data_IF_106120015218
#
_entry.id   IF_106120015218
#
_cell.length_a   1.000
_cell.length_b   1.000
_cell.length_c   1.000
_cell.angle_alpha   90.00
_cell.angle_beta   90.00
_cell.angle_gamma   90.00
#
_symmetry.space_group_name_H-M   'P 1'
#
loop_
_entity.id
_entity.type
_entity.pdbx_description
1 polymer ?
#
# COMPACT_ATOMS: atom_id res chain seq x y z
N UNK A 1 -6.86 -12.02 15.12
CA UNK A 1 -7.95 -10.84 14.12
C UNK A 1 -7.17 -9.60 14.43
N UNK A 2 -6.45 -9.16 15.29
CA UNK A 2 -6.03 -7.76 15.28
C UNK A 2 -4.52 -7.67 13.94
N UNK A 3 -3.99 -8.67 14.13
CA UNK A 3 -2.36 -8.88 13.15
C UNK A 3 -3.21 -8.64 11.75
N UNK A 4 -4.29 -9.67 10.89
CA UNK A 4 -4.90 -9.41 9.79
C UNK A 4 -5.31 -7.88 9.34
N UNK A 5 -6.12 -7.39 10.34
CA UNK A 5 -6.58 -5.90 10.18
C UNK A 5 -5.45 -5.04 9.81
N UNK A 6 -4.56 -5.40 11.06
CA UNK A 6 -3.10 -4.99 10.74
C UNK A 6 -2.24 -4.47 9.18
N UNK A 7 -2.30 -5.86 8.83
CA UNK A 7 -1.24 -5.92 7.57
C UNK A 7 -2.36 -5.44 6.67
N UNK A 8 -3.62 -5.45 6.24
CA UNK A 8 -4.36 -4.53 5.35
C UNK A 8 -4.81 -2.68 5.77
N UNK A 9 -5.00 -2.26 7.28
CA UNK A 9 -4.44 -1.53 7.13
C UNK A 9 -3.12 -0.86 6.21
N UNK A 10 -2.13 -1.89 6.63
CA UNK A 10 -1.10 -0.75 6.39
C UNK A 10 -0.91 -0.52 4.91
N UNK A 11 -0.71 -1.59 5.06
CA UNK A 11 -0.98 -1.88 3.13
C UNK A 11 -1.36 -0.65 2.15
N UNK A 12 -2.81 -0.13 3.24
CA UNK A 12 -3.74 1.09 2.69
C UNK A 12 -2.87 2.15 2.88
N UNK A 13 -2.01 2.40 4.36
CA UNK A 13 -1.30 3.27 4.71
C UNK A 13 -0.24 3.62 3.86
N UNK A 14 0.32 2.39 3.39
CA UNK A 14 1.66 3.22 2.75
C UNK A 14 1.19 3.13 1.16
N UNK A 15 0.29 2.95 0.95
CA UNK A 15 -0.24 3.41 -0.65
C UNK A 15 -0.68 4.41 -1.02
N UNK A 16 -1.13 5.02 0.76
CA UNK A 16 -1.99 6.43 0.91
C UNK A 16 -0.94 7.49 1.03
N UNK A 17 0.17 6.89 1.69
CA UNK A 17 1.39 8.15 1.98
C UNK A 17 2.24 8.19 0.54
N UNK A 18 2.22 7.34 0.11
CA UNK A 18 3.31 7.46 -1.59
C UNK A 18 1.94 8.12 -1.92
N UNK A 19 0.78 7.83 -2.82
CA UNK A 19 -0.24 8.69 -3.26
C UNK A 19 0.04 9.96 -2.67
N UNK A 20 -0.29 10.64 -0.91
CA UNK A 20 -0.67 12.03 -0.51
C UNK A 20 0.99 12.52 -0.83
N UNK A 21 2.24 11.69 -0.40
CA UNK A 21 3.17 12.66 -1.25
C UNK A 21 3.35 13.20 -2.86
N UNK A 22 2.19 13.17 -2.86
CA UNK A 22 1.79 14.21 -4.47
C UNK A 22 1.50 15.43 -4.04
N UNK A 23 2.72 15.93 -4.74
CA UNK A 23 2.99 17.46 -5.55
C UNK A 23 3.17 18.53 -4.26
N UNK A 24 4.51 18.12 -3.32
CA UNK A 24 5.10 19.39 -2.42
C UNK A 24 5.52 20.36 -3.93
N UNK A 25 4.32 21.27 -3.96
CA UNK A 25 4.97 22.58 -5.06
C UNK A 25 6.56 22.63 -3.94
N UNK A 26 7.35 22.36 -5.33
CA UNK A 26 9.30 22.97 -5.12
C UNK A 26 8.40 24.40 -5.82
N UNK A 27 8.68 25.63 -5.17
CA UNK A 27 9.01 26.91 -5.34
C UNK A 27 10.17 26.92 -5.99
N UNK A 28 10.14 27.13 -7.12
CA UNK A 28 11.68 27.49 -7.97
C UNK A 28 11.15 28.58 -9.13
N UNK A 29 12.86 29.37 -9.06
CA UNK A 29 12.70 30.24 -9.96
C UNK A 29 12.95 29.94 -11.83
N UNK A 30 13.14 28.54 -11.88
CA UNK A 30 13.64 28.14 -12.87
C UNK A 30 12.31 27.22 -13.95
N UNK A 31 11.44 28.30 -13.87
CA UNK A 31 10.68 27.38 -14.53
C UNK A 31 10.56 27.72 -16.24
N UNK A 32 11.47 28.66 -16.49
CA UNK A 32 11.90 28.66 -18.23
C UNK A 32 12.82 27.27 -18.53
N UNK A 33 13.72 26.95 -17.74
CA UNK A 33 14.73 25.94 -17.72
C UNK A 33 14.18 24.44 -17.62
N UNK A 34 12.68 24.43 -16.42
CA UNK A 34 12.07 23.34 -16.69
C UNK A 34 11.38 22.83 -18.37
N UNK A 35 10.52 24.44 -18.54
CA UNK A 35 9.68 24.46 -19.79
C UNK A 35 10.50 23.91 -21.14
N UNK A 36 12.29 24.60 -20.85
CA UNK A 36 12.72 24.43 -22.06
C UNK A 36 12.93 22.74 -22.29
N UNK A 37 13.30 22.15 -21.03
CA UNK A 37 13.54 20.44 -21.06
C UNK A 37 12.45 19.69 -21.55
N UNK A 38 11.45 20.12 -20.71
CA UNK A 38 10.56 19.15 -21.04
C UNK A 38 9.45 18.86 -22.51
N UNK A 39 10.36 20.74 -23.24
CA UNK A 39 9.76 20.88 -24.40
C UNK A 39 10.83 19.79 -25.60
N UNK A 40 11.95 20.34 -24.93
CA UNK A 40 13.17 19.35 -26.03
C UNK A 40 12.63 17.67 -25.65
N UNK A 41 12.36 17.33 -24.57
CA UNK A 41 11.91 15.67 -24.32
C UNK A 41 10.39 15.26 -25.49
N UNK A 42 10.26 16.29 -25.56
CA UNK A 42 8.55 16.27 -26.61
C UNK A 42 7.57 15.51 -25.87
N UNK A 43 7.51 15.82 -24.39
CA UNK A 43 6.73 15.23 -23.08
C UNK A 43 5.48 16.28 -22.89
N UNK A 44 5.44 17.67 -23.52
CA UNK A 44 4.82 18.56 -23.35
C UNK A 44 3.29 18.71 -24.34
N UNK A 45 2.05 18.76 -24.20
CA UNK A 45 1.18 18.58 -24.81
C UNK A 45 1.46 19.77 -26.01
N UNK A 46 0.24 19.15 -27.25
CA UNK A 46 1.20 19.68 -28.63
C UNK A 46 -0.10 20.72 -28.79
N UNK A 47 0.62 21.99 -28.65
CA UNK A 47 0.10 23.56 -28.92
C UNK A 47 0.67 24.15 -27.10
N UNK A 48 1.09 23.55 -26.68
CA UNK A 48 1.67 24.73 -25.36
C UNK A 48 2.84 25.27 -25.84
N UNK A 49 2.78 26.54 -26.37
CA UNK A 49 3.25 27.12 -27.02
C UNK A 49 4.05 27.90 -26.31
N UNK A 50 5.44 27.66 -25.24
CA UNK A 50 6.20 28.80 -24.67
C UNK A 50 7.13 29.31 -25.87
N UNK A 51 7.27 30.68 -25.54
CA UNK A 51 8.78 30.71 -26.29
C UNK A 51 9.50 31.60 -25.47
N UNK A 52 10.47 30.87 -25.26
CA UNK A 52 11.39 31.47 -24.12
C UNK A 52 12.84 31.50 -24.98
N UNK A 53 13.10 33.30 -25.24
CA UNK A 53 14.20 34.01 -25.67
C UNK A 53 14.91 34.22 -24.08
N UNK A 54 15.70 33.66 -23.75
CA UNK A 54 16.65 33.40 -22.92
C UNK A 54 18.35 32.14 -23.47
N UNK A 55 19.48 32.85 -23.34
CA UNK A 55 20.28 32.09 -23.63
C UNK A 55 20.73 31.02 -22.73
N UNK A 56 21.82 30.22 -23.06
CA UNK A 56 21.65 28.88 -22.03
C UNK A 56 22.40 29.44 -20.69
N UNK A 57 21.47 29.26 -19.85
CA UNK A 57 22.13 28.86 -18.95
C UNK A 57 22.34 27.40 -18.66
N UNK A 58 23.16 27.18 -18.21
CA UNK A 58 23.78 25.40 -17.93
C UNK A 58 22.58 24.46 -17.40
N UNK A 59 21.05 24.06 -18.33
CA UNK A 59 20.05 23.84 -18.09
C UNK A 59 20.20 22.05 -17.55
N UNK A 60 21.00 21.40 -18.23
CA UNK A 60 21.12 19.85 -18.02
C UNK A 60 21.79 19.94 -16.61
N UNK A 61 23.06 20.57 -15.96
CA UNK A 61 23.06 20.16 -14.86
C UNK A 61 22.10 20.38 -13.46
N UNK A 62 21.44 21.83 -13.93
CA UNK A 62 20.08 22.50 -13.06
C UNK A 62 19.31 21.44 -13.09
N UNK A 63 18.56 20.64 -14.05
CA UNK A 63 17.12 19.37 -14.36
C UNK A 63 17.37 18.07 -13.41
N UNK A 64 18.91 17.68 -13.68
CA UNK A 64 19.60 16.82 -13.09
C UNK A 64 19.15 16.98 -11.74
N UNK A 65 19.50 18.06 -10.63
CA UNK A 65 19.59 18.33 -9.26
C UNK A 65 18.36 18.47 -9.20
N UNK A 66 17.33 19.03 -9.84
CA UNK A 66 16.05 19.33 -10.24
C UNK A 66 15.12 18.07 -9.80
N UNK A 67 15.33 17.31 -10.48
CA UNK A 67 14.58 15.75 -10.58
C UNK A 67 15.36 14.84 -9.16
N UNK A 68 16.33 14.60 -8.86
CA UNK A 68 17.10 14.12 -7.67
C UNK A 68 16.18 14.74 -6.58
N UNK A 69 16.56 16.15 -6.32
CA UNK A 69 15.89 16.85 -5.14
C UNK A 69 14.15 16.51 -4.87
N UNK A 70 13.76 16.82 -6.57
CA UNK A 70 12.16 16.40 -6.40
C UNK A 70 12.09 14.95 -6.07
N UNK A 71 12.57 14.74 -6.18
CA UNK A 71 12.21 12.52 -6.03
C UNK A 71 12.65 12.54 -4.63
N UNK A 72 13.79 12.88 -4.25
CA UNK A 72 14.09 12.80 -2.60
C UNK A 72 13.21 13.69 -1.68
N UNK A 73 12.41 14.81 -2.47
CA UNK A 73 11.40 15.25 -1.42
C UNK A 73 10.15 14.37 -1.14
N UNK A 74 9.55 13.67 -2.50
CA UNK A 74 8.38 12.93 -2.33
C UNK A 74 9.19 11.61 -1.65
N UNK A 75 9.88 11.50 -1.80
CA UNK A 75 10.75 10.00 -0.71
C UNK A 75 10.35 10.46 0.22
N UNK A 76 11.54 11.32 0.88
CA UNK A 76 11.18 12.11 2.10
C UNK A 76 9.55 12.44 3.05
N UNK A 77 8.76 12.16 2.00
CA UNK A 77 7.29 12.58 2.65
C UNK A 77 6.49 11.34 2.86
N UNK A 78 6.78 10.55 1.75
CA UNK A 78 6.41 9.24 1.78
C UNK A 78 6.78 8.46 2.92
N UNK A 79 8.02 8.62 3.37
CA UNK A 79 8.57 8.08 4.24
C UNK A 79 9.10 8.35 5.85
N UNK A 80 9.35 9.92 5.56
CA UNK A 80 10.07 10.19 6.81
C UNK A 80 8.23 11.24 7.32
N UNK A 81 8.02 10.75 8.73
CA UNK A 81 6.44 11.39 9.28
C UNK A 81 6.91 12.65 9.26
N UNK A 82 6.41 13.64 9.39
CA UNK A 82 6.16 14.54 9.50
C UNK A 82 5.61 15.74 11.26
N UNK A 83 5.71 14.75 11.86
CA UNK A 83 5.02 15.15 13.27
C UNK A 83 5.54 13.94 13.96
N UNK A 84 6.83 13.34 14.42
CA UNK A 84 7.52 12.66 15.27
C UNK A 84 7.49 12.95 16.81
N UNK A 85 7.10 14.31 17.15
CA UNK A 85 7.21 14.75 18.21
C UNK A 85 6.03 15.22 19.25
N UNK A 86 5.35 13.69 19.97
CA UNK A 86 5.33 13.72 20.74
C UNK A 86 4.22 12.12 21.37
N UNK A 87 3.92 11.40 20.41
CA UNK A 87 3.41 10.34 21.00
C UNK A 87 4.07 9.11 20.50
N UNK A 88 4.97 8.96 20.46
CA UNK A 88 5.87 7.92 19.38
C UNK A 88 5.60 6.75 20.67
N UNK A 89 4.96 7.00 21.61
CA UNK A 89 5.02 5.43 22.53
C UNK A 89 3.62 4.55 22.52
N UNK A 90 3.26 4.64 21.34
CA UNK A 90 1.69 3.81 21.31
C UNK A 90 1.98 2.50 20.57
N UNK A 91 2.83 2.76 19.93
CA UNK A 91 2.59 1.67 18.35
C UNK A 91 4.00 1.21 18.01
N UNK A 92 4.65 0.36 18.26
CA UNK A 92 6.12 -0.53 18.52
C UNK A 92 5.78 -1.56 17.08
N UNK A 93 4.28 -2.15 16.75
CA UNK A 93 4.59 -2.16 15.67
C UNK A 93 4.84 -0.89 13.85
N UNK A 94 4.42 -0.08 14.47
CA UNK A 94 4.70 0.67 13.12
C UNK A 94 6.12 0.76 12.99
N UNK A 95 7.06 1.21 14.50
CA UNK A 95 8.18 1.69 14.30
C UNK A 95 9.36 0.08 13.74
N UNK A 96 8.56 -0.86 14.26
CA UNK A 96 9.68 -2.09 13.83
C UNK A 96 9.65 -2.30 12.14
N UNK A 97 8.46 -1.41 11.56
CA UNK A 97 8.14 -0.89 10.51
C UNK A 97 9.06 -0.17 9.76
N UNK A 98 8.28 0.75 10.08
CA UNK A 98 9.20 2.21 9.80
C UNK A 98 10.67 1.75 9.30
N UNK A 99 11.60 0.78 10.38
CA UNK A 99 12.63 0.50 10.31
C UNK A 99 12.82 -0.53 9.22
N UNK A 100 11.90 -1.76 9.02
CA UNK A 100 12.11 -2.73 7.50
C UNK A 100 11.83 -1.31 6.21
N UNK A 101 11.41 -0.38 6.64
CA UNK A 101 11.64 0.54 5.21
C UNK A 101 12.60 1.03 5.00
N UNK A 102 13.03 2.13 6.20
CA UNK A 102 14.16 2.61 5.80
C UNK A 102 15.25 1.85 5.52
N UNK A 103 15.15 0.27 5.15
CA UNK A 103 16.62 -0.54 4.89
C UNK A 103 16.92 -0.13 3.33
N UNK A 104 15.71 -0.06 2.47
CA UNK A 104 15.68 0.21 1.16
C UNK A 104 15.21 1.54 0.29
N UNK A 105 15.33 2.38 0.80
CA UNK A 105 14.43 3.89 -0.18
C UNK A 105 15.05 3.53 -1.73
N UNK A 106 16.26 2.74 -1.90
CA UNK A 106 17.36 2.94 -3.23
C UNK A 106 16.29 2.27 -4.46
N UNK A 107 15.35 1.45 -4.03
CA UNK A 107 14.91 0.29 -4.81
C UNK A 107 13.45 1.16 -5.68
N UNK A 108 12.65 2.17 -4.99
CA UNK A 108 12.09 2.66 -4.61
C UNK A 108 12.07 4.38 -5.94
N UNK A 109 13.76 4.69 -5.21
CA UNK A 109 14.10 5.33 -6.14
C UNK A 109 14.59 5.38 -7.59
N UNK A 110 15.15 4.19 -7.59
CA UNK A 110 15.18 3.85 -8.86
C UNK A 110 14.56 3.34 -10.02
N UNK A 111 13.19 2.94 -9.60
CA UNK A 111 12.27 2.54 -10.28
C UNK A 111 11.75 3.68 -10.51
N UNK A 112 11.56 4.64 -9.65
CA UNK A 112 10.66 6.20 -9.87
C UNK A 112 11.58 7.26 -10.76
N UNK A 113 12.94 6.93 -10.68
CA UNK A 113 14.00 7.11 -11.90
C UNK A 113 13.95 7.01 -13.01
N UNK A 114 13.72 5.59 -13.14
CA UNK A 114 13.46 4.69 -14.47
C UNK A 114 12.22 5.04 -15.29
N UNK A 115 11.12 5.06 -14.07
CA UNK A 115 9.45 5.68 -15.03
C UNK A 115 9.75 6.80 -14.98
N UNK A 116 10.77 8.39 -15.52
CA UNK A 116 10.35 9.31 -15.13
C UNK A 116 9.96 9.92 -14.61
N UNK A 117 9.51 9.40 -13.26
CA UNK A 117 8.69 10.63 -12.59
C UNK A 117 9.06 11.62 -11.99
N UNK A 118 10.37 12.04 -12.02
CA UNK A 118 10.68 13.60 -11.60
C UNK A 118 9.93 14.13 -12.97
N UNK A 119 10.31 13.65 -14.14
CA UNK A 119 9.49 14.99 -15.23
C UNK A 119 8.15 14.69 -15.20
N UNK A 120 7.02 13.92 -14.71
CA UNK A 120 5.82 13.75 -14.74
C UNK A 120 5.88 14.92 -13.16
N UNK A 121 6.32 15.27 -12.48
CA UNK A 121 6.59 16.15 -11.37
C UNK A 121 6.59 17.42 -11.90
N UNK A 122 7.58 17.91 -13.10
CA UNK A 122 7.80 18.97 -13.29
C UNK A 122 6.84 19.12 -14.69
N UNK A 123 6.43 18.26 -14.99
CA UNK A 123 4.80 18.70 -16.38
C UNK A 123 3.38 19.38 -14.86
N UNK A 124 3.59 18.66 -14.02
CA UNK A 124 2.52 18.90 -12.98
C UNK A 124 2.90 20.35 -12.38
N UNK A 125 3.68 20.89 -12.22
CA UNK A 125 3.94 22.38 -11.73
C UNK A 125 4.58 23.26 -13.18
N UNK A 126 5.10 22.54 -14.35
CA UNK A 126 4.61 23.74 -15.52
C UNK A 126 3.01 23.84 -15.70
N UNK A 127 2.55 23.52 -15.51
CA UNK A 127 0.53 23.06 -15.91
C UNK A 127 0.22 23.66 -15.09
N UNK A 128 0.45 23.84 -13.50
CA UNK A 128 -0.03 24.68 -12.43
C UNK A 128 0.31 26.20 -12.07
N UNK A 129 1.64 26.35 -12.83
CA UNK A 129 2.21 27.60 -12.89
C UNK A 129 1.93 28.86 -14.40
N UNK A 130 1.75 27.97 -15.46
CA UNK A 130 1.05 28.19 -16.46
C UNK A 130 -0.03 29.30 -16.36
N UNK A 131 0.28 30.27 -17.01
CA UNK A 131 -0.57 31.43 -17.01
C UNK A 131 -1.45 31.48 -18.34
N UNK A 132 -1.04 30.59 -19.53
CA UNK A 132 -1.35 30.58 -20.74
C UNK A 132 -2.45 29.62 -21.12
N UNK A 133 -2.59 28.80 -20.13
CA UNK A 133 -3.17 27.66 -20.28
C UNK A 133 -5.34 28.09 -19.64
N UNK A 134 -5.97 27.70 -20.19
CA UNK A 134 -7.37 27.62 -19.29
C UNK A 134 -7.61 27.12 -18.34
N UNK A 135 -8.44 27.37 -17.40
CA UNK A 135 -8.35 26.05 -15.90
C UNK A 135 -9.20 24.68 -16.82
N UNK A 136 -9.61 25.17 -17.28
CA UNK A 136 -10.48 23.95 -18.17
C UNK A 136 -9.39 23.00 -18.82
N UNK A 137 -8.13 23.81 -19.87
CA UNK A 137 -7.06 22.80 -19.97
C UNK A 137 -6.26 22.49 -19.43
N UNK A 138 -5.56 23.23 -18.12
CA UNK A 138 -5.01 22.96 -17.07
C UNK A 138 -5.59 21.52 -15.99
N UNK A 139 -7.34 21.56 -15.59
CA UNK A 139 -7.86 20.15 -15.32
C UNK A 139 -7.70 19.38 -15.81
N UNK A 140 -8.02 19.68 -17.27
CA UNK A 140 -7.96 17.97 -18.34
C UNK A 140 -6.16 17.80 -18.05
N UNK A 141 -5.35 18.72 -18.08
CA UNK A 141 -4.13 17.94 -18.41
C UNK A 141 -3.35 17.61 -17.15
N UNK A 142 -3.40 17.87 -15.86
CA UNK A 142 -3.55 17.84 -14.79
C UNK A 142 -3.67 16.79 -14.01
N UNK A 143 -5.41 16.05 -14.52
CA UNK A 143 -5.76 14.84 -14.38
C UNK A 143 -5.38 13.83 -14.59
N UNK A 144 -4.74 13.89 -16.13
CA UNK A 144 -4.26 12.72 -16.69
C UNK A 144 -2.50 12.98 -16.25
N UNK A 145 -1.88 13.51 -15.68
CA UNK A 145 -0.70 13.58 -14.60
C UNK A 145 -0.60 12.66 -13.97
N UNK A 146 -2.07 13.63 -13.16
CA UNK A 146 -2.25 12.78 -11.61
C UNK A 146 -2.32 11.34 -11.94
N UNK A 147 -2.63 10.79 -12.47
CA UNK A 147 -2.98 9.14 -13.38
C UNK A 147 -2.29 8.60 -13.55
N UNK A 148 -1.15 9.25 -14.16
CA UNK A 148 0.29 8.95 -14.53
C UNK A 148 1.14 8.85 -13.44
N UNK A 149 1.04 9.67 -12.28
CA UNK A 149 1.89 9.93 -10.89
C UNK A 149 1.42 8.47 -9.77
N UNK A 150 0.34 8.18 -9.94
CA UNK A 150 0.03 6.85 -9.53
C UNK A 150 0.37 6.01 -9.99
N UNK A 151 0.03 5.84 -11.39
CA UNK A 151 0.11 4.50 -11.89
C UNK A 151 2.00 4.10 -12.38
N UNK A 152 2.81 5.53 -11.82
CA UNK A 152 4.20 4.78 -11.88
C UNK A 152 4.70 4.94 -10.33
N UNK A 153 4.17 5.62 -9.54
CA UNK A 153 4.34 4.96 -7.96
C UNK A 153 3.89 3.57 -7.75
N UNK A 154 2.46 3.06 -8.70
CA UNK A 154 2.39 1.43 -8.15
C UNK A 154 3.54 0.58 -9.00
N UNK A 155 3.78 1.07 -10.16
CA UNK A 155 4.45 0.48 -10.75
C UNK A 155 6.40 0.11 -9.83
N UNK A 156 6.15 1.44 -9.23
CA UNK A 156 7.76 1.26 -8.58
C UNK A 156 7.14 0.62 -6.87
N UNK A 157 6.35 0.45 -6.78
CA UNK A 157 6.34 0.11 -5.67
C UNK A 157 6.04 -1.46 -5.37
N UNK A 158 5.09 -2.15 -6.77
CA UNK A 158 4.93 -3.12 -6.96
C UNK A 158 6.20 -4.10 -7.21
N UNK A 159 7.03 -2.75 -7.66
CA UNK A 159 8.31 -3.77 -7.98
C UNK A 159 9.33 -3.90 -6.76
N UNK A 160 9.26 -2.92 -5.89
CA UNK A 160 10.38 -2.59 -4.84
C UNK A 160 9.95 -3.44 -3.63
N UNK A 161 8.53 -3.57 -3.17
CA UNK A 161 8.54 -3.80 -2.34
C UNK A 161 8.06 -5.49 -1.80
N UNK A 162 6.78 -6.43 -2.74
CA UNK A 162 6.34 -7.31 -2.31
C UNK A 162 7.27 -8.78 -1.96
N UNK A 163 7.76 -8.93 -2.43
CA UNK A 163 8.67 -10.52 -1.95
C UNK A 163 9.20 -10.45 -0.61
N UNK A 164 10.16 -9.32 -0.13
CA UNK A 164 11.26 -9.70 1.16
C UNK A 164 9.65 -8.92 1.93
N UNK A 165 8.46 -7.72 1.71
CA UNK A 165 7.78 -7.02 2.74
C UNK A 165 6.68 -7.66 2.95
N UNK A 166 6.13 -8.11 1.86
CA UNK A 166 4.67 -9.32 2.13
C UNK A 166 5.08 -10.46 3.00
N UNK A 167 6.76 -10.98 2.20
CA UNK A 167 7.60 -12.02 3.22
C UNK A 167 7.41 -11.80 4.73
N UNK A 168 8.25 -10.81 5.35
CA UNK A 168 8.51 -9.79 6.60
C UNK A 168 6.87 -10.40 7.32
N UNK A 169 5.87 -9.58 6.95
CA UNK A 169 4.79 -9.92 7.48
C UNK A 169 3.96 -11.17 7.55
N UNK A 170 4.30 -12.31 6.26
CA UNK A 170 4.33 -13.57 6.70
C UNK A 170 5.04 -14.27 7.60
N UNK A 171 6.21 -13.42 7.61
CA UNK A 171 7.05 -14.32 8.95
C UNK A 171 6.42 -13.66 10.06
N UNK A 172 5.86 -12.40 10.58
CA UNK A 172 5.42 -12.29 11.60
C UNK A 172 3.75 -12.58 11.90
N UNK A 173 2.89 -12.94 10.85
CA UNK A 173 2.42 -13.87 11.05
C UNK A 173 2.30 -15.37 12.33
N UNK A 174 3.49 -15.91 11.95
CA UNK A 174 4.32 -17.04 12.15
C UNK A 174 5.31 -17.13 13.15
N UNK A 175 5.53 -15.79 14.04
CA UNK A 175 6.34 -15.39 15.10
C UNK A 175 5.82 -16.11 16.33
N UNK A 176 6.14 -17.16 16.97
CA UNK A 176 5.54 -17.72 18.24
C UNK A 176 5.08 -15.99 19.02
N UNK A 177 3.71 -15.45 19.28
CA UNK A 177 3.03 -14.86 20.10
C UNK A 177 2.83 -15.66 21.67
N UNK A 178 4.36 -15.04 22.84
CA UNK A 178 3.81 -15.71 24.04
C UNK A 178 1.71 -16.05 24.34
N UNK A 179 1.55 -17.34 24.92
CA UNK A 179 0.51 -17.74 25.09
C UNK A 179 -0.34 -16.88 25.92
N UNK A 180 -1.40 -15.74 25.16
CA UNK A 180 -1.76 -14.70 25.94
C UNK A 180 -2.96 -15.93 26.22
N UNK A 181 -3.24 -15.54 27.46
CA UNK A 181 -4.78 -16.30 28.50
C UNK A 181 -6.11 -15.70 27.26
N UNK A 182 -6.20 -16.88 26.38
CA UNK A 182 -7.39 -16.71 25.97
C UNK A 182 -8.79 -16.70 26.30
N UNK A 183 -9.93 -16.31 26.83
CA UNK A 183 -10.76 -15.61 26.76
C UNK A 183 -11.85 -17.13 26.51
N UNK A 184 -12.75 -17.60 26.87
CA UNK A 184 -13.64 -18.66 25.91
C UNK A 184 -14.33 -18.38 24.95
N UNK A 185 -14.86 -17.09 24.52
CA UNK A 185 -15.11 -16.43 23.37
C UNK A 185 -14.06 -16.30 22.82
N UNK A 186 -12.81 -16.42 22.56
CA UNK A 186 -11.73 -16.44 21.57
C UNK A 186 -11.53 -17.84 21.02
N UNK A 187 -11.87 -18.58 21.91
CA UNK A 187 -11.67 -20.07 22.02
C UNK A 187 -12.44 -20.16 20.83
N UNK A 188 -14.05 -19.79 20.99
CA UNK A 188 -15.51 -20.22 20.50
C UNK A 188 -15.20 -19.81 18.76
N UNK A 189 -14.40 -18.39 18.92
CA UNK A 189 -14.08 -17.82 17.34
C UNK A 189 -13.24 -18.36 16.62
N UNK A 190 -11.72 -18.96 17.37
CA UNK A 190 -11.33 -20.12 17.11
C UNK A 190 -11.54 -20.93 16.35
N UNK A 191 -12.06 -21.88 16.85
CA UNK A 191 -13.40 -23.23 16.70
C UNK A 191 -13.96 -23.41 15.57
N UNK A 192 -14.39 -21.40 15.08
CA UNK A 192 -15.44 -21.52 14.06
C UNK A 192 -14.69 -20.97 12.75
N UNK A 193 -13.86 -20.60 12.74
CA UNK A 193 -12.56 -20.00 11.99
C UNK A 193 -11.89 -21.33 11.49
N UNK A 194 -11.77 -22.53 12.39
CA UNK A 194 -11.02 -23.27 11.60
C UNK A 194 -12.23 -24.64 11.37
N UNK A 195 -13.67 -24.45 11.55
CA UNK A 195 -14.23 -25.14 11.08
C UNK A 195 -14.56 -24.76 10.08
N UNK A 196 -14.98 -23.16 9.89
CA UNK A 196 -14.82 -22.43 8.52
C UNK A 196 -13.79 -22.93 6.97
N UNK A 197 -12.94 -22.73 7.64
CA UNK A 197 -11.54 -23.04 6.74
C UNK A 197 -11.31 -24.21 6.32
N UNK A 198 -11.75 -25.80 7.10
CA UNK A 198 -12.15 -27.04 6.89
C UNK A 198 -13.38 -27.26 5.92
N UNK A 199 -14.78 -27.03 6.46
CA UNK A 199 -15.33 -27.10 5.33
C UNK A 199 -15.02 -26.79 3.62
N UNK A 200 -14.66 -25.61 4.02
CA UNK A 200 -14.70 -24.61 2.90
C UNK A 200 -13.68 -25.10 1.93
N UNK A 201 -12.60 -25.84 2.28
CA UNK A 201 -11.48 -26.56 1.77
C UNK A 201 -10.48 -25.64 1.60
N UNK A 202 -10.19 -24.36 2.41
CA UNK A 202 -9.19 -23.49 2.29
C UNK A 202 -8.05 -24.12 2.71
N UNK A 203 -7.66 -24.94 3.56
CA UNK A 203 -6.63 -25.74 4.09
C UNK A 203 -6.67 -27.31 3.27
N UNK A 204 -5.58 -28.10 2.85
CA UNK A 204 -5.55 -29.70 2.44
C UNK A 204 -5.78 -30.45 3.50
N UNK A 205 -6.44 -30.73 4.54
CA UNK A 205 -6.83 -31.30 5.90
C UNK A 205 -6.21 -32.59 5.13
N UNK A 206 -5.62 -33.32 4.14
CA UNK A 206 -4.72 -34.21 4.13
C UNK A 206 -3.58 -34.68 4.14
N UNK A 207 -2.64 -33.26 3.80
CA UNK A 207 -1.27 -32.29 3.98
C UNK A 207 -1.26 -31.84 5.33
N UNK A 208 -2.15 -31.43 5.84
CA UNK A 208 -1.89 -30.14 7.19
C UNK A 208 -3.11 -31.03 8.52
N UNK A 209 -2.17 -31.75 9.65
CA UNK A 209 -2.73 -31.94 10.36
C UNK A 209 -3.96 -30.79 11.37
N UNK A 210 -4.75 -30.01 11.08
CA UNK A 210 -5.33 -29.22 11.61
C UNK A 210 -6.34 -30.06 12.91
N UNK A 211 -6.14 -29.55 14.12
CA UNK A 211 -7.01 -29.64 14.64
C UNK A 211 -8.14 -28.96 15.54
N UNK A 212 -9.46 -29.85 14.57
CA UNK A 212 -10.57 -28.59 14.86
C UNK A 212 -11.05 -28.23 15.55
N UNK A 213 -10.63 -28.84 16.93
CA UNK A 213 -11.40 -27.95 18.43
C UNK A 213 -9.71 -28.28 19.41
N UNK A 214 -9.06 -27.43 18.95
CA UNK A 214 -7.58 -27.54 19.80
C UNK A 214 -7.99 -27.64 21.24
N UNK A 215 -8.80 -26.45 21.96
CA UNK A 215 -9.22 -26.26 23.71
C UNK A 215 -10.36 -27.32 23.76
N UNK A 216 -10.57 -27.90 22.93
CA UNK A 216 -11.54 -28.80 23.77
C UNK A 216 -12.70 -28.60 24.07
N UNK A 217 -13.57 -27.30 23.93
CA UNK A 217 -14.54 -26.50 24.25
C UNK A 217 -15.62 -27.04 23.67
N UNK A 218 -17.27 -26.53 24.06
CA UNK A 218 -18.23 -27.04 23.75
C UNK A 218 -18.55 -26.63 22.53
N UNK A 219 -18.97 -27.72 21.42
CA UNK A 219 -19.08 -27.39 20.30
C UNK A 219 -20.94 -26.91 20.31
N UNK A 220 -21.65 -27.05 20.72
CA UNK A 220 -23.38 -26.92 20.59
C UNK A 220 -23.39 -25.07 20.60
N UNK A 221 -22.75 -24.52 19.44
CA UNK A 221 -23.07 -23.18 19.19
C UNK A 221 -23.08 -23.02 17.66
N UNK A 222 -23.47 -22.48 16.80
CA UNK A 222 -24.05 -22.24 15.60
C UNK A 222 -22.68 -21.29 15.03
N UNK A 223 -21.76 -22.18 14.58
CA UNK A 223 -20.81 -21.29 12.98
C UNK A 223 -20.84 -20.48 12.12
N UNK A 224 -22.40 -20.89 11.61
CA UNK A 224 -23.00 -20.68 10.36
C UNK A 224 -22.88 -18.46 10.81
N UNK A 225 -24.11 -18.38 11.68
CA UNK A 225 -24.11 -16.70 11.68
C UNK A 225 -22.74 -16.41 12.20
N UNK A 226 -21.73 -17.38 13.25
CA UNK A 226 -21.08 -16.30 13.62
C UNK A 226 -19.81 -16.19 12.98
N UNK A 227 -19.26 -16.49 12.21
CA UNK A 227 -18.49 -16.60 10.54
C UNK A 227 -18.84 -15.42 9.38
N UNK A 228 -20.08 -15.43 9.17
CA UNK A 228 -20.69 -14.00 8.51
C UNK A 228 -20.66 -13.06 9.10
N UNK A 229 -20.65 -12.71 10.81
CA UNK A 229 -20.39 -11.84 11.33
C UNK A 229 -19.28 -11.36 11.86
N UNK A 230 -18.23 -12.32 11.67
CA UNK A 230 -17.34 -12.05 11.98
C UNK A 230 -16.24 -11.65 10.60
N UNK A 231 -16.60 -12.05 9.25
CA UNK A 231 -16.69 -11.76 8.37
C UNK A 231 -16.80 -10.26 8.00
N UNK A 232 -17.76 -9.89 8.18
CA UNK A 232 -18.98 -8.59 8.07
C UNK A 232 -18.26 -7.61 9.12
N UNK A 233 -17.81 -7.73 10.70
CA UNK A 233 -16.98 -7.06 11.26
C UNK A 233 -15.62 -7.00 10.58
N UNK A 234 -15.10 -7.54 10.57
CA UNK A 234 -13.54 -7.30 10.18
C UNK A 234 -13.50 -6.46 8.74
N UNK A 235 -14.95 -6.35 8.08
CA UNK A 235 -15.01 -5.79 6.72
C UNK A 235 -15.26 -4.25 7.13
N UNK A 236 -16.27 -4.17 8.07
CA UNK A 236 -15.98 -2.51 8.76
C UNK A 236 -15.50 -2.12 9.43
N UNK A 237 -14.00 -3.42 10.32
CA UNK A 237 -12.98 -3.07 11.16
C UNK A 237 -11.98 -2.02 9.91
N UNK A 238 -11.90 -2.68 9.07
CA UNK A 238 -10.86 -2.63 7.74
C UNK A 238 -11.80 -0.91 7.20
N UNK A 239 -12.83 -0.84 7.22
CA UNK A 239 -13.10 0.58 6.13
C UNK A 239 -13.45 1.18 7.34
N UNK A 240 -13.40 1.59 8.32
CA UNK A 240 -13.68 2.60 9.34
C UNK A 240 -11.74 3.09 9.21
N UNK A 241 -10.76 2.14 9.74
CA UNK A 241 -9.55 1.92 9.58
C UNK A 241 -9.30 2.68 8.08
N UNK A 242 -9.85 2.55 6.93
CA UNK A 242 -9.67 3.04 5.63
C UNK A 242 -9.89 4.54 5.47
N UNK A 243 -11.06 4.93 6.34
CA UNK A 243 -12.06 6.13 6.90
C UNK A 243 -11.15 7.20 7.33
N UNK A 244 -10.28 6.41 8.60
CA UNK A 244 -9.62 7.29 9.88
C UNK A 244 -8.24 7.39 9.43
N UNK A 245 -7.49 6.73 8.94
CA UNK A 245 -6.07 6.59 8.16
C UNK A 245 -5.53 7.96 7.26
N UNK A 246 -7.00 7.75 6.41
CA UNK A 246 -6.01 7.85 4.94
C UNK A 246 -7.25 9.34 4.40
N UNK A 247 -7.79 9.52 5.08
CA UNK A 247 -8.60 10.81 4.44
C UNK A 247 -9.23 11.19 3.26
N UNK A 248 -9.69 9.67 3.01
CA UNK A 248 -9.84 9.45 1.50
C UNK A 248 -11.49 9.71 0.46
N UNK A 249 -11.50 9.85 -0.29
CA UNK A 249 -13.06 10.07 -0.25
C UNK A 249 -13.92 9.14 -0.40
N UNK A 250 -15.40 9.27 -0.05
CA UNK A 250 -16.23 8.68 -0.40
C UNK A 250 -16.04 7.24 -1.18
N UNK A 251 -15.70 7.64 -2.45
CA UNK A 251 -15.76 7.43 -3.50
C UNK A 251 -14.57 5.79 -3.51
N UNK A 252 -13.48 5.93 -3.37
CA UNK A 252 -12.02 5.83 -2.89
C UNK A 252 -12.33 4.51 -1.82
N UNK A 253 -12.94 4.84 -0.71
CA UNK A 253 -13.27 3.73 0.18
C UNK A 253 -13.97 2.74 -0.24
N UNK A 254 -15.21 3.17 -0.78
CA UNK A 254 -16.29 2.44 -1.15
C UNK A 254 -15.59 1.49 -2.35
N UNK A 255 -14.40 2.16 -3.42
CA UNK A 255 -14.02 1.20 -3.85
C UNK A 255 -12.85 0.04 -3.24
N UNK A 256 -12.04 0.33 -2.13
CA UNK A 256 -11.22 -0.32 -1.69
C UNK A 256 -12.25 -1.39 -1.10
N UNK A 257 -13.09 -0.92 -0.14
CA UNK A 257 -14.11 -1.93 0.48
C UNK A 257 -14.24 -3.45 -0.83
N UNK A 258 -14.87 -2.72 -2.03
CA UNK A 258 -15.21 -3.89 -2.64
C UNK A 258 -13.90 -4.90 -3.18
N UNK A 259 -12.71 -3.94 -3.45
CA UNK A 259 -11.45 -4.39 -3.90
C UNK A 259 -11.51 -5.85 -2.61
N UNK A 260 -11.27 -5.53 -1.49
CA UNK A 260 -10.77 -6.53 -0.68
C UNK A 260 -11.94 -7.38 -0.42
N UNK A 261 -13.65 -7.28 -0.28
CA UNK A 261 -14.32 -8.09 -0.47
C UNK A 261 -14.25 -9.17 -1.77
N UNK A 262 -14.07 -8.28 -2.97
CA UNK A 262 -14.13 -9.23 -4.21
C UNK A 262 -12.72 -10.15 -4.29
N UNK A 263 -11.97 -9.97 -3.27
CA UNK A 263 -10.85 -11.02 -3.36
C UNK A 263 -11.03 -11.67 -2.38
N UNK A 264 -12.27 -11.71 -1.56
CA UNK A 264 -12.62 -12.53 -0.17
C UNK A 264 -11.42 -12.71 0.59
N UNK A 265 -10.41 -11.68 0.95
CA UNK A 265 -9.87 -11.00 1.24
C UNK A 265 -10.05 -11.52 3.28
N UNK A 266 -10.97 -11.88 3.39
CA UNK A 266 -11.38 -12.45 5.00
C UNK A 266 -11.49 -13.65 5.00
N UNK A 267 -11.64 -14.58 3.92
CA UNK A 267 -11.57 -15.87 4.05
C UNK A 267 -10.24 -16.33 3.49
N UNK A 268 -9.40 -15.54 3.28
CA UNK A 268 -7.98 -15.77 2.79
C UNK A 268 -7.14 -15.24 3.85
N UNK A 269 -7.89 -14.27 4.81
CA UNK A 269 -6.87 -14.54 6.03
C UNK A 269 -6.93 -15.22 7.07
N UNK A 270 -8.59 -15.67 7.29
CA UNK A 270 -8.86 -16.64 8.02
C UNK A 270 -8.43 -18.11 7.55
N UNK A 271 -7.74 -18.04 6.69
CA UNK A 271 -7.16 -19.91 6.42
C UNK A 271 -5.59 -19.62 6.95
N UNK A 272 -4.83 -18.26 7.15
CA UNK A 272 -3.68 -17.94 7.52
C UNK A 272 -3.12 -18.01 8.89
N UNK A 273 -4.43 -17.38 9.66
CA UNK A 273 -4.89 -17.82 11.50
C UNK A 273 -5.17 -19.41 11.41
N UNK A 274 -5.41 -19.92 11.07
CA UNK A 274 -5.57 -22.02 11.02
C UNK A 274 -4.20 -21.86 10.97
N UNK A 275 -3.32 -21.77 10.26
CA UNK A 275 -2.01 -22.07 9.39
C UNK A 275 -0.94 -21.24 10.54
N UNK A 276 -1.34 -20.45 11.22
CA UNK A 276 0.06 -20.37 12.22
C UNK A 276 -0.06 -20.56 13.63
N UNK A 277 -1.53 -21.82 13.80
CA UNK A 277 -1.64 -22.29 15.37
C UNK A 277 -0.88 -23.79 14.96
N UNK A 278 -0.61 -24.27 13.41
CA UNK A 278 0.14 -25.75 13.82
C UNK A 278 1.51 -25.91 12.99
N UNK A 279 2.00 -26.88 13.74
CA UNK A 279 3.37 -26.73 12.98
C UNK A 279 3.59 -27.51 11.64
N UNK A 280 4.29 -25.67 11.16
CA UNK A 280 4.69 -26.14 9.39
C UNK A 280 6.10 -26.81 9.61
N UNK A 281 6.35 -27.70 8.78
CA UNK A 281 7.72 -27.53 8.20
C UNK A 281 8.22 -26.40 6.98
N UNK A 282 9.56 -26.54 7.12
CA UNK A 282 10.01 -25.57 6.06
C UNK A 282 9.57 -25.43 5.29
N UNK A 283 9.54 -26.17 4.03
CA UNK A 283 9.01 -27.07 2.47
C UNK A 283 7.39 -25.87 2.64
N UNK A 284 6.95 -26.26 3.90
CA UNK A 284 5.43 -25.77 3.85
C UNK A 284 5.02 -24.44 4.10
N UNK A 285 6.43 -24.18 5.22
CA UNK A 285 6.08 -22.64 5.90
C UNK A 285 6.54 -21.81 4.27
N UNK A 286 7.55 -21.85 3.38
CA UNK A 286 8.19 -21.16 1.99
C UNK A 286 6.59 -21.21 1.27
N UNK A 287 5.85 -22.90 0.87
CA UNK A 287 5.21 -22.78 -0.11
C UNK A 287 3.82 -21.72 0.58
N UNK A 288 3.23 -21.87 1.41
CA UNK A 288 2.17 -20.67 2.11
C UNK A 288 3.09 -19.22 1.97
N UNK A 289 4.20 -18.77 2.45
CA UNK A 289 4.66 -17.28 2.42
C UNK A 289 4.50 -16.69 0.99
N UNK A 290 4.94 -17.88 0.19
CA UNK A 290 4.75 -17.22 -1.51
C UNK A 290 3.11 -17.21 -1.85
N UNK A 291 2.30 -18.19 -1.06
CA UNK A 291 0.85 -18.12 -1.56
C UNK A 291 0.33 -16.52 -0.96
N UNK A 292 0.95 -16.31 0.21
CA UNK A 292 0.73 -14.99 1.07
C UNK A 292 1.07 -13.65 0.29
N UNK A 293 2.89 -14.10 -0.20
CA UNK A 293 2.93 -12.55 -0.97
C UNK A 293 2.08 -12.31 -2.38
N UNK A 294 1.83 -13.51 -3.03
CA UNK A 294 1.34 -13.39 -4.09
C UNK A 294 0.03 -12.63 -4.04
N UNK A 295 -0.80 -13.56 -2.95
CA UNK A 295 -1.95 -12.81 -3.06
C UNK A 295 -2.20 -11.25 -2.44
N UNK A 296 -1.01 -11.14 -1.73
CA UNK A 296 -0.72 -9.46 -1.08
C UNK A 296 -0.42 -8.77 -2.17
N UNK A 297 0.48 -9.10 -3.60
CA UNK A 297 0.78 -8.47 -4.45
C UNK A 297 -1.01 -7.86 -5.45
N UNK A 298 -1.56 -9.16 -5.51
CA UNK A 298 -2.77 -8.91 -6.39
C UNK A 298 -3.22 -8.33 -5.72
N UNK A 299 -3.88 -8.18 -4.22
CA UNK A 299 -4.73 -7.39 -3.59
C UNK A 299 -4.43 -6.02 -3.60
N UNK A 300 -3.04 -5.33 -3.25
CA UNK A 300 -1.91 -4.51 -3.37
C UNK A 300 -2.54 -3.79 -5.17
N UNK A 301 -2.45 -4.43 -5.89
CA UNK A 301 -2.75 -3.68 -7.76
C UNK A 301 -4.32 -3.34 -7.91
N UNK A 302 -5.25 -4.06 -6.86
CA UNK A 302 -6.07 -3.62 -6.92
C UNK A 302 -6.93 -2.40 -5.94
N UNK A 303 -6.16 -2.31 -4.91
CA UNK A 303 -6.73 -1.42 -4.34
C UNK A 303 -5.60 -0.02 -4.40
N UNK A 304 -4.68 0.08 -4.99
CA UNK A 304 -4.22 1.26 -6.85
C UNK A 304 -5.41 1.86 -6.84
N UNK A 305 -5.92 0.57 -8.15
CA UNK A 305 -7.14 0.81 -9.06
C UNK A 305 -8.07 1.98 -8.03
N UNK A 306 -8.07 2.36 -6.93
CA UNK A 306 -9.30 3.07 -6.21
C UNK A 306 -8.34 4.35 -6.52
N UNK A 307 -7.50 4.99 -6.52
CA UNK A 307 -6.87 5.91 -6.40
C UNK A 307 -6.86 6.45 -7.76
#
# INVERSE_FOLDING_TARGET
MKLQVFIITFVLYFMIHLINAKIVETETEEFECIANYLRDKKVLEKGFKYYVQSEPLDCESHISEIRETWLNKTLKIAFEDKDSSEDEEKDEDLAQFKKLYAQDPTCVYDQLLSLNYPDVLMQIYIYKKSTKLSNRQKKKYLSALEDDTVKKLTIASTICFPDQFFGLMFDEIFSEDESEVQSLEDKQIEYCITKYVIENKLIDTTVYQVNENPHNIDTNFDCTDHNEDLFEELEELIRDQIINETSQSRRQVRCMTRAIKNKNTAQYLAKYSVLSEITLNDEQKNKFRNEFVTFMKELYVLLIKCF
#
